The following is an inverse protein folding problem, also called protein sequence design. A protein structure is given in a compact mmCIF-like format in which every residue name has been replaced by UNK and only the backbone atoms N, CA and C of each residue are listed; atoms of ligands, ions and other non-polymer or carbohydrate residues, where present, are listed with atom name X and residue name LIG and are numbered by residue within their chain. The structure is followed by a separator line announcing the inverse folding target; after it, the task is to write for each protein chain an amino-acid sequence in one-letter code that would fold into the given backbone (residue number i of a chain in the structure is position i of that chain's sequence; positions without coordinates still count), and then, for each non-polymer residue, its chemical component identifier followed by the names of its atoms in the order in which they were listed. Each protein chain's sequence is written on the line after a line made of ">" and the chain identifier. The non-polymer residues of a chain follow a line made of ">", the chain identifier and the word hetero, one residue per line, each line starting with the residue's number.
data_IF_667731717040
#
_entry.id   IF_667731717040
#
_cell.length_a   1.000
_cell.length_b   1.000
_cell.length_c   1.000
_cell.angle_alpha   90.00
_cell.angle_beta   90.00
_cell.angle_gamma   90.00
#
_symmetry.space_group_name_H-M   'P 1'
#
loop_
_entity.id
_entity.type
_entity.pdbx_description
1 polymer ?
#
# COMPACT_ATOMS: atom_id res chain seq x y z
N UNK A 1 -32.01 28.89 3.08
CA UNK A 1 -30.32 28.25 2.47
C UNK A 1 -31.17 27.00 2.50
N UNK A 2 -30.84 26.10 1.11
CA UNK A 2 -31.07 24.89 1.09
C UNK A 2 -29.74 24.23 1.77
N UNK A 3 -30.29 22.88 2.42
CA UNK A 3 -29.03 22.45 3.31
C UNK A 3 -27.96 20.99 1.88
N UNK A 4 -27.18 22.25 1.44
CA UNK A 4 -26.50 21.33 0.19
C UNK A 4 -25.91 19.67 0.12
N UNK A 5 -25.80 19.27 1.77
CA UNK A 5 -25.31 18.20 1.83
C UNK A 5 -26.66 17.65 3.00
N UNK A 6 -27.55 16.32 2.31
CA UNK A 6 -27.96 15.03 3.90
C UNK A 6 -27.07 14.54 4.60
N UNK A 7 -27.47 13.93 5.53
CA UNK A 7 -26.34 12.82 6.17
C UNK A 7 -26.02 11.81 5.52
N UNK A 8 -27.07 11.39 4.58
CA UNK A 8 -27.32 9.85 3.88
C UNK A 8 -26.48 10.47 2.57
N UNK A 9 -26.23 11.43 2.06
CA UNK A 9 -25.22 12.08 0.67
C UNK A 9 -23.72 11.65 1.41
N UNK A 10 -23.88 12.54 2.64
CA UNK A 10 -22.12 12.36 3.20
C UNK A 10 -21.53 11.24 4.06
N UNK A 11 -22.43 10.33 4.17
CA UNK A 11 -22.17 8.97 4.36
C UNK A 11 -21.78 8.34 3.10
N UNK A 12 -22.11 8.39 2.12
CA UNK A 12 -21.86 7.42 1.02
C UNK A 12 -20.60 8.42 0.59
N UNK A 13 -20.26 9.76 0.47
CA UNK A 13 -19.30 9.84 0.00
C UNK A 13 -17.82 9.51 0.99
N UNK A 14 -18.16 9.51 2.13
CA UNK A 14 -17.28 9.11 3.19
C UNK A 14 -16.63 7.22 2.43
N UNK A 15 -17.58 6.60 2.04
CA UNK A 15 -18.04 5.39 2.09
C UNK A 15 -17.21 5.09 0.02
N UNK A 16 -17.39 5.52 -0.51
CA UNK A 16 -16.68 6.08 -1.34
C UNK A 16 -15.38 6.03 -2.00
N UNK A 17 -15.18 7.43 -1.00
CA UNK A 17 -13.60 7.56 -0.56
C UNK A 17 -12.94 6.59 0.04
N UNK A 18 -13.55 5.78 1.05
CA UNK A 18 -12.85 4.15 1.65
C UNK A 18 -12.94 3.63 0.88
N UNK A 19 -13.72 3.45 -0.17
CA UNK A 19 -13.24 2.10 -1.41
C UNK A 19 -12.65 2.58 -2.16
N UNK A 20 -12.26 3.46 -2.79
CA UNK A 20 -10.98 4.53 -3.43
C UNK A 20 -9.94 4.15 -2.61
N UNK A 21 -9.78 4.32 -1.50
CA UNK A 21 -8.57 4.26 -0.91
C UNK A 21 -7.98 2.56 -0.19
N UNK A 22 -9.22 2.33 -0.20
CA UNK A 22 -9.03 1.17 0.51
C UNK A 22 -8.59 1.48 2.04
N UNK A 23 -9.21 2.34 2.45
CA UNK A 23 -9.05 2.85 4.30
C UNK A 23 -9.85 3.50 4.13
N UNK A 24 -10.41 3.51 5.80
CA UNK A 24 -11.20 5.20 6.11
C UNK A 24 -10.27 5.95 5.83
N UNK A 25 -10.89 7.14 4.81
CA UNK A 25 -10.05 8.38 4.67
C UNK A 25 -10.02 9.17 5.95
N UNK A 26 -9.06 9.97 5.71
CA UNK A 26 -8.37 11.23 6.96
C UNK A 26 -9.30 12.61 6.24
N UNK A 27 -9.41 13.53 7.06
CA UNK A 27 -9.95 14.98 6.85
C UNK A 27 -9.72 15.77 6.34
N UNK A 28 -8.14 15.56 5.48
CA UNK A 28 -7.81 16.20 4.35
C UNK A 28 -7.56 15.89 3.34
N UNK A 29 -8.21 14.38 2.77
CA UNK A 29 -8.70 13.59 1.57
C UNK A 29 -10.60 14.01 1.35
N UNK A 30 -11.58 14.62 2.23
CA UNK A 30 -12.60 14.91 2.22
C UNK A 30 -12.52 15.98 1.75
N UNK A 31 -12.89 16.85 0.56
CA UNK A 31 -13.51 17.95 0.63
C UNK A 31 -14.88 18.56 2.02
N UNK A 32 -15.70 17.39 2.05
CA UNK A 32 -16.76 17.86 2.56
C UNK A 32 -16.39 17.60 4.04
N UNK A 33 -14.94 17.30 4.75
CA UNK A 33 -14.86 16.81 6.41
C UNK A 33 -15.29 18.24 6.95
N UNK A 34 -15.71 19.05 6.78
CA UNK A 34 -15.56 20.32 7.77
C UNK A 34 -17.28 20.61 8.06
N UNK A 35 -18.23 19.98 6.19
CA UNK A 35 -19.61 19.55 6.46
C UNK A 35 -19.60 18.59 7.41
N UNK A 36 -19.22 17.62 7.47
CA UNK A 36 -18.98 16.36 8.19
C UNK A 36 -19.05 16.55 9.43
N UNK A 37 -18.34 17.45 10.00
CA UNK A 37 -17.92 17.57 11.12
C UNK A 37 -19.39 18.42 11.91
N UNK A 38 -19.40 19.24 10.85
CA UNK A 38 -20.45 20.16 11.61
C UNK A 38 -22.14 19.43 11.67
N UNK A 39 -22.07 18.32 11.05
CA UNK A 39 -23.33 17.17 11.05
C UNK A 39 -23.31 16.05 11.93
N UNK A 40 -22.40 15.85 11.99
CA UNK A 40 -22.10 14.61 12.95
C UNK A 40 -21.50 14.91 14.19
N UNK A 41 -21.31 16.31 14.75
CA UNK A 41 -20.60 16.73 16.20
C UNK A 41 -18.94 16.40 15.34
N UNK A 42 -17.99 15.96 14.66
CA UNK A 42 -16.75 15.76 14.05
C UNK A 42 -16.83 14.78 13.12
N UNK A 43 -15.52 15.26 12.91
CA UNK A 43 -15.36 13.96 11.61
C UNK A 43 -14.76 12.62 11.56
N UNK A 44 -14.94 12.21 13.02
CA UNK A 44 -14.60 11.09 13.48
C UNK A 44 -16.27 10.34 13.42
N UNK A 45 -16.92 10.91 14.47
CA UNK A 45 -18.49 10.78 14.27
C UNK A 45 -19.12 10.65 12.87
N UNK A 46 -18.45 11.26 11.80
CA UNK A 46 -19.04 10.97 10.79
C UNK A 46 -18.53 10.00 10.07
N UNK A 47 -17.32 9.15 10.16
CA UNK A 47 -16.42 8.14 10.01
C UNK A 47 -17.35 6.86 10.37
N UNK A 48 -17.76 7.18 11.74
CA UNK A 48 -17.89 5.97 13.06
C UNK A 48 -19.39 5.98 11.98
N UNK A 49 -20.13 6.86 11.92
CA UNK A 49 -21.71 6.96 11.03
C UNK A 49 -21.89 6.28 9.70
N UNK A 50 -20.35 6.37 8.88
CA UNK A 50 -20.48 5.29 7.80
C UNK A 50 -19.61 3.70 7.87
N UNK A 51 -19.86 3.52 9.32
CA UNK A 51 -19.05 1.95 9.01
C UNK A 51 -17.74 1.77 9.09
N UNK A 52 -16.77 3.14 9.70
CA UNK A 52 -15.67 3.28 8.98
C UNK A 52 -14.84 3.23 10.02
N UNK A 53 -13.18 2.72 10.10
CA UNK A 53 -12.64 2.94 11.38
C UNK A 53 -12.04 3.94 11.17
N UNK A 54 -12.20 4.71 12.31
CA UNK A 54 -11.37 6.68 12.57
C UNK A 54 -10.06 6.61 12.71
N UNK A 55 -9.77 5.06 13.11
CA UNK A 55 -7.98 5.16 12.95
C UNK A 55 -7.32 5.69 11.89
N UNK A 56 -5.97 5.92 12.41
CA UNK A 56 -5.18 6.17 11.17
C UNK A 56 -4.52 4.82 10.36
N UNK A 57 -4.57 3.38 10.66
CA UNK A 57 -4.64 2.49 10.27
C UNK A 57 -5.45 1.65 9.97
N UNK A 58 -6.74 2.19 8.88
CA UNK A 58 -7.74 2.02 9.01
C UNK A 58 -7.52 0.97 7.41
N UNK A 59 -6.56 0.20 6.87
CA UNK A 59 -6.23 -0.48 5.91
C UNK A 59 -6.67 -2.36 6.40
N UNK A 60 -7.64 -2.89 5.27
CA UNK A 60 -7.65 -3.96 5.92
C UNK A 60 -6.41 -4.84 5.45
N UNK A 61 -6.16 -6.13 5.74
CA UNK A 61 -5.48 -7.28 5.07
C UNK A 61 -5.20 -7.13 3.52
N UNK A 62 -6.20 -7.58 3.10
CA UNK A 62 -6.88 -7.34 1.47
C UNK A 62 -6.18 -6.17 1.08
N UNK A 63 -6.54 -5.57 1.17
CA UNK A 63 -6.18 -3.95 0.82
C UNK A 63 -4.84 -3.82 0.77
N UNK A 64 -3.78 -4.21 1.84
CA UNK A 64 -2.69 -4.52 2.21
C UNK A 64 -1.53 -4.92 1.33
N UNK A 65 -2.38 -6.42 0.94
CA UNK A 65 -2.01 -7.41 0.33
C UNK A 65 -1.99 -6.90 -1.30
N UNK A 66 -3.05 -6.13 -1.41
CA UNK A 66 -3.10 -5.72 -3.17
C UNK A 66 -2.04 -4.53 -3.40
N UNK A 67 -2.12 -3.41 -2.41
CA UNK A 67 -1.10 -2.61 -2.04
C UNK A 67 0.59 -3.16 -1.96
N UNK A 68 0.75 -4.28 -1.59
CA UNK A 68 2.33 -4.59 -1.59
C UNK A 68 2.18 -5.52 -3.28
N UNK A 69 1.49 -6.34 -3.55
CA UNK A 69 1.56 -6.77 -4.86
C UNK A 69 1.52 -5.68 -5.92
N UNK A 70 0.98 -4.86 -5.69
CA UNK A 70 1.03 -3.90 -6.75
C UNK A 70 2.55 -3.39 -6.83
N UNK A 71 2.96 -2.58 -5.58
CA UNK A 71 4.79 -2.15 -5.74
C UNK A 71 5.16 -3.38 -5.94
N UNK A 72 4.96 -4.87 -5.02
CA UNK A 72 6.50 -5.44 -5.90
C UNK A 72 5.88 -5.89 -7.60
N UNK A 73 5.00 -5.49 -7.99
CA UNK A 73 4.77 -5.50 -9.91
C UNK A 73 5.56 -4.58 -10.37
N UNK A 74 5.46 -3.63 -9.75
CA UNK A 74 6.67 -1.89 -9.68
C UNK A 74 7.66 -2.13 -10.04
N UNK A 75 8.23 -2.31 -8.64
CA UNK A 75 9.67 -3.05 -8.31
C UNK A 75 10.12 -3.98 -8.97
N UNK A 76 9.14 -4.90 -10.24
CA UNK A 76 9.45 -6.67 -10.47
C UNK A 76 9.61 -7.25 -9.17
N UNK A 77 9.91 -6.93 -7.88
CA UNK A 77 9.96 -7.64 -6.79
C UNK A 77 9.66 -7.47 -5.49
N UNK A 78 9.64 -8.24 -4.59
CA UNK A 78 8.98 -8.19 -3.06
C UNK A 78 10.04 -6.52 -2.54
N UNK A 79 8.74 -5.35 -2.13
CA UNK A 79 9.73 -4.40 -1.86
C UNK A 79 9.98 -4.35 -0.47
N UNK A 80 11.13 -3.71 -0.34
CA UNK A 80 11.79 -3.46 1.18
C UNK A 80 11.41 -2.37 1.98
N UNK A 81 10.79 -2.85 3.28
CA UNK A 81 10.18 -2.02 4.09
C UNK A 81 10.64 -0.22 3.76
N UNK A 82 11.53 0.25 3.95
CA UNK A 82 12.10 1.65 3.37
C UNK A 82 11.48 2.60 2.21
N UNK A 83 11.35 1.28 1.57
CA UNK A 83 10.51 1.60 -0.33
C UNK A 83 8.94 1.83 -0.05
N UNK A 84 8.41 1.10 0.48
CA UNK A 84 6.94 0.95 1.03
C UNK A 84 6.55 1.83 2.22
N UNK A 85 5.50 2.85 1.52
CA UNK A 85 4.88 3.89 2.73
C UNK A 85 4.19 3.27 4.01
N UNK A 86 3.57 2.17 3.20
CA UNK A 86 2.19 1.13 4.27
C UNK A 86 3.25 0.12 5.19
N UNK A 87 4.47 0.28 5.30
CA UNK A 87 5.37 -1.30 5.93
C UNK A 87 4.84 -0.93 7.45
N UNK A 88 4.64 -0.02 7.96
CA UNK A 88 3.96 -0.07 9.54
C UNK A 88 2.40 -0.69 9.72
N UNK A 89 1.88 -0.39 8.69
CA UNK A 89 0.50 -0.76 8.56
C UNK A 89 0.80 -2.47 8.23
N UNK A 90 1.26 -3.00 7.27
CA UNK A 90 1.97 -4.47 7.06
C UNK A 90 1.61 -4.86 8.40
N UNK A 91 2.99 -4.02 9.14
CA UNK A 91 3.52 -5.09 10.28
C UNK A 91 2.50 -4.83 11.35
N UNK A 92 1.29 -4.22 11.60
CA UNK A 92 0.64 -4.06 12.67
C UNK A 92 -0.60 -4.68 12.04
N UNK A 93 -0.93 -5.24 10.64
CA UNK A 93 -2.13 -6.10 10.76
C UNK A 93 -1.27 -7.67 10.39
N UNK A 94 -0.02 -7.78 10.17
CA UNK A 94 0.00 -9.21 9.89
C UNK A 94 1.46 -9.83 11.01
N UNK A 95 1.56 -8.83 11.96
CA UNK A 95 2.43 -9.08 13.17
C UNK A 95 3.92 -8.70 12.11
N UNK A 96 4.33 -9.02 11.53
CA UNK A 96 5.57 -8.58 10.97
C UNK A 96 5.46 -8.62 9.48
N UNK A 97 6.40 -7.63 9.04
CA UNK A 97 6.63 -7.10 7.15
C UNK A 97 6.44 -8.63 6.63
N UNK A 98 7.34 -9.66 7.06
CA UNK A 98 7.64 -11.02 6.38
C UNK A 98 6.47 -11.19 6.11
N UNK A 99 5.72 -11.91 7.17
CA UNK A 99 4.60 -12.57 7.36
C UNK A 99 3.11 -11.84 6.38
N UNK A 100 3.14 -10.01 6.01
CA UNK A 100 2.89 -9.47 5.18
C UNK A 100 3.26 -9.42 3.86
N UNK A 101 4.71 -9.90 3.51
CA UNK A 101 5.22 -10.33 2.16
C UNK A 101 4.36 -11.69 2.05
N UNK A 102 4.73 -12.62 2.58
CA UNK A 102 4.15 -14.03 2.90
C UNK A 102 2.39 -14.09 2.10
N UNK A 103 1.41 -13.35 2.98
CA UNK A 103 0.08 -13.40 2.32
C UNK A 103 -0.04 -12.70 1.31
N UNK A 104 0.86 -12.00 0.83
CA UNK A 104 0.37 -11.80 -0.52
C UNK A 104 1.27 -12.18 -1.66
N UNK A 105 1.58 -13.21 -1.35
CA UNK A 105 2.15 -14.72 -2.28
C UNK A 105 3.82 -14.32 -2.47
N UNK A 106 4.50 -13.32 -1.73
CA UNK A 106 5.66 -12.99 -1.97
C UNK A 106 6.96 -13.38 -1.03
N UNK A 107 8.11 -13.77 -1.93
CA UNK A 107 9.40 -14.48 -1.01
C UNK A 107 10.04 -13.70 -0.63
N UNK A 108 9.90 -13.56 0.79
CA UNK A 108 11.20 -12.10 1.01
C UNK A 108 12.25 -12.17 -0.16
N UNK A 109 13.04 -11.00 -0.26
CA UNK A 109 14.48 -10.92 -0.84
C UNK A 109 14.11 -11.51 -1.90
N UNK A 110 13.26 -12.42 -2.93
CA UNK A 110 13.71 -13.44 -4.41
C UNK A 110 13.29 -12.13 -5.39
N UNK A 111 13.52 -12.61 -6.43
CA UNK A 111 13.61 -11.65 -7.49
C UNK A 111 12.93 -12.75 -8.60
N UNK A 112 11.99 -11.78 -9.31
CA UNK A 112 10.89 -12.47 -10.81
C UNK A 112 12.49 -13.38 -11.41
N UNK A 113 11.87 -14.06 -12.04
CA UNK A 113 12.67 -15.09 -13.48
C UNK A 113 13.19 -13.98 -14.32
N UNK A 114 12.48 -12.62 -14.81
CA UNK A 114 12.75 -11.74 -15.63
C UNK A 114 14.05 -11.24 -15.20
N UNK A 115 13.63 -10.25 -14.02
CA UNK A 115 14.92 -9.81 -13.67
C UNK A 115 15.61 -10.76 -13.13
N UNK A 116 15.77 -11.67 -12.46
CA UNK A 116 16.84 -12.56 -12.28
C UNK A 116 17.91 -12.66 -13.89
N UNK A 117 17.18 -12.81 -15.12
CA UNK A 117 17.98 -13.00 -15.77
C UNK A 117 18.25 -11.92 -16.50
N UNK A 118 17.59 -10.43 -16.36
CA UNK A 118 18.09 -8.84 -16.28
C UNK A 118 19.58 -8.72 -15.95
N UNK A 119 19.48 -9.09 -14.18
CA UNK A 119 20.57 -9.00 -13.58
C UNK A 119 21.20 -9.96 -13.94
N UNK A 120 21.39 -10.72 -14.31
CA UNK A 120 22.40 -11.61 -15.23
C UNK A 120 23.11 -11.70 -16.23
N UNK A 121 21.77 -10.96 -17.31
CA UNK A 121 22.68 -10.38 -18.59
C UNK A 121 23.07 -9.11 -18.19
N UNK A 122 22.99 -8.45 -17.41
CA UNK A 122 23.80 -6.87 -17.08
C UNK A 122 24.70 -7.03 -16.47
N UNK A 123 25.20 -8.07 -15.44
CA UNK A 123 26.15 -8.25 -14.52
C UNK A 123 27.16 -9.40 -15.92
N UNK A 124 26.99 -10.37 -16.94
CA UNK A 124 27.17 -10.50 -18.17
C UNK A 124 27.94 -9.81 -19.04
N UNK A 125 27.85 -8.79 -19.57
CA UNK A 125 28.45 -7.44 -19.96
C UNK A 125 29.30 -6.74 -19.36
N UNK A 126 29.22 -6.40 -17.87
CA UNK A 126 30.12 -5.54 -17.09
C UNK A 126 31.42 -6.77 -17.07
N UNK A 127 31.42 -8.03 -17.08
CA UNK A 127 32.36 -9.11 -16.67
C UNK A 127 32.96 -9.25 -18.06
N UNK A 128 32.14 -9.18 -19.59
CA UNK A 128 32.77 -9.99 -20.54
C UNK A 128 32.37 -11.29 -20.45
N UNK A 129 31.69 -11.88 -19.70
CA UNK A 129 31.74 -13.32 -19.40
C UNK A 129 30.30 -13.52 -18.26
N UNK A 130 30.15 -14.80 -18.71
CA UNK A 130 29.33 -15.59 -17.89
C UNK A 130 29.26 -15.22 -16.14
N UNK A 131 28.21 -14.75 -15.64
CA UNK A 131 28.54 -14.49 -14.07
C UNK A 131 28.34 -15.84 -13.08
N UNK A 132 29.35 -15.73 -12.00
CA UNK A 132 28.77 -16.87 -11.26
C UNK A 132 28.29 -16.37 -10.11
N UNK A 133 27.39 -17.33 -9.39
CA UNK A 133 26.22 -17.21 -8.26
C UNK A 133 26.96 -16.38 -7.66
N UNK A 134 28.27 -15.92 -6.98
CA UNK A 134 28.68 -14.90 -5.49
C UNK A 134 28.72 -13.85 -6.16
N UNK A 135 28.63 -13.88 -7.61
CA UNK A 135 28.85 -12.34 -8.12
C UNK A 135 27.42 -11.72 -8.53
N UNK A 136 26.19 -12.37 -8.60
CA UNK A 136 24.86 -11.94 -7.95
C UNK A 136 24.70 -11.73 -6.92
N UNK A 137 24.87 -10.42 -6.86
CA UNK A 137 24.31 -10.07 -5.29
C UNK A 137 23.51 -8.81 -5.39
N UNK A 138 22.77 -8.22 -4.21
CA UNK A 138 21.78 -7.08 -4.09
C UNK A 138 22.04 -6.03 -4.91
N UNK A 139 23.53 -5.42 -4.49
CA UNK A 139 23.84 -3.99 -4.60
C UNK A 139 23.64 -4.25 -6.27
N UNK A 140 24.40 -4.94 -6.97
CA UNK A 140 24.40 -5.32 -8.49
C UNK A 140 22.78 -5.35 -9.22
N UNK A 141 22.15 -6.15 -8.43
CA UNK A 141 20.54 -6.05 -9.12
C UNK A 141 19.36 -5.15 -9.20
N UNK A 142 20.17 -3.72 -8.47
CA UNK A 142 19.30 -2.52 -8.15
C UNK A 142 18.62 -1.91 -9.43
N UNK A 143 17.80 -1.85 -9.43
CA UNK A 143 17.26 -1.21 -10.84
C UNK A 143 17.23 0.10 -10.30
N UNK A 144 17.95 1.40 -10.44
CA UNK A 144 17.67 2.50 -10.56
C UNK A 144 16.58 3.16 -11.58
#
# INVERSE_FOLDING_TARGET
>A
MARKYTKEELIEILQQRANELGRSPQKSEVKQAGIIARRFGSFKKGLEAAGLSPHKNGYTKEKLIEIVQQKAKELGRPPRMHEFKQANSVIHRFGSYKEGLKAAGLIPNSYTKEQLIEILKKRAEELGRTPRSREINRKNASFS
#
